data_IF_074622497798
#
_entry.id   IF_074622497798
#
_cell.length_a   1.000
_cell.length_b   1.000
_cell.length_c   1.000
_cell.angle_alpha   90.00
_cell.angle_beta   90.00
_cell.angle_gamma   90.00
#
_symmetry.space_group_name_H-M   'P 1'
#
loop_
_entity.id
_entity.type
_entity.pdbx_description
1 polymer ?
#
# COMPACT_ATOMS: atom_id res chain seq x y z
N UNK A 1 16.14 23.08 -5.81
CA UNK A 1 14.98 22.19 -4.17
C UNK A 1 14.44 21.24 -4.71
N UNK A 2 15.59 20.36 -5.74
CA UNK A 2 14.93 18.88 -6.38
C UNK A 2 14.65 17.95 -5.41
N UNK A 3 15.85 18.04 -4.02
CA UNK A 3 15.41 17.26 -2.88
C UNK A 3 14.19 16.56 -2.48
N UNK A 4 13.31 17.47 -2.54
CA UNK A 4 11.69 17.62 -1.65
C UNK A 4 11.19 17.23 -2.30
N UNK A 5 10.92 16.92 -3.78
CA UNK A 5 10.09 16.31 -4.23
C UNK A 5 10.41 14.38 -4.02
N UNK A 6 11.27 14.43 -4.62
CA UNK A 6 12.11 13.07 -4.44
C UNK A 6 12.08 12.23 -2.90
N UNK A 7 11.66 13.47 -1.73
CA UNK A 7 11.67 12.72 -0.42
C UNK A 7 10.66 12.67 -0.51
N UNK A 8 8.79 12.94 -1.10
CA UNK A 8 7.71 13.25 -1.12
C UNK A 8 7.25 11.72 -1.75
N UNK A 9 8.33 11.30 -2.75
CA UNK A 9 7.71 10.28 -3.54
C UNK A 9 7.98 9.00 -2.72
N UNK A 10 9.30 8.88 -1.91
CA UNK A 10 9.43 7.70 -1.08
C UNK A 10 8.05 7.80 0.13
N UNK A 11 8.22 8.92 0.87
CA UNK A 11 7.56 9.11 1.79
C UNK A 11 5.96 7.96 1.11
N UNK A 12 5.24 9.13 0.31
CA UNK A 12 4.34 8.57 -0.43
C UNK A 12 4.09 6.56 -0.85
N UNK A 13 5.37 6.28 -1.37
CA UNK A 13 5.39 4.91 -1.11
C UNK A 13 5.35 4.31 0.12
N UNK A 14 6.40 4.72 0.89
CA UNK A 14 6.54 3.76 2.20
C UNK A 14 5.51 3.62 2.65
N UNK A 15 4.76 4.83 2.83
CA UNK A 15 3.47 5.13 3.35
C UNK A 15 1.96 3.71 3.41
N UNK A 16 1.64 4.29 1.39
CA UNK A 16 1.57 3.20 0.66
C UNK A 16 2.08 1.37 1.52
N UNK A 17 2.93 1.06 1.35
CA UNK A 17 3.53 -0.26 1.65
C UNK A 17 3.16 -0.56 3.15
N UNK A 18 3.07 0.60 3.84
CA UNK A 18 3.02 0.11 5.70
C UNK A 18 1.01 0.10 5.22
N UNK A 19 0.65 0.77 4.94
CA UNK A 19 -1.14 -0.03 4.59
C UNK A 19 -1.25 -0.87 4.26
N UNK A 20 -0.80 -1.48 2.93
CA UNK A 20 -0.74 -2.65 2.48
C UNK A 20 -0.77 -3.89 3.40
N UNK A 21 0.32 -3.65 4.16
CA UNK A 21 1.11 -4.44 4.94
C UNK A 21 0.14 -4.98 6.03
N UNK A 22 -0.38 -4.07 6.81
CA UNK A 22 -1.64 -3.46 7.88
C UNK A 22 -2.55 -3.98 7.42
N UNK A 23 -3.24 -4.05 6.67
CA UNK A 23 -4.60 -4.46 5.55
C UNK A 23 -4.05 -5.88 5.55
N UNK A 24 -3.08 -6.11 4.64
CA UNK A 24 -3.28 -7.73 4.80
C UNK A 24 -2.92 -8.86 5.90
N UNK A 25 -2.16 -8.03 6.80
CA UNK A 25 -2.12 -8.55 8.21
C UNK A 25 -3.36 -8.84 8.68
N UNK A 26 -4.61 -7.75 8.86
CA UNK A 26 -6.00 -7.71 9.42
C UNK A 26 -6.58 -9.05 8.28
N UNK A 27 -6.16 -9.28 6.91
CA UNK A 27 -7.38 -10.35 5.93
C UNK A 27 -7.15 -11.61 6.54
N UNK A 28 -5.76 -11.48 6.32
CA UNK A 28 -4.86 -12.88 6.80
C UNK A 28 -5.24 -13.68 7.80
N UNK A 29 -4.68 -12.75 9.18
CA UNK A 29 -4.47 -13.20 10.36
C UNK A 29 -5.70 -13.39 11.11
N UNK A 30 -6.80 -12.33 10.97
CA UNK A 30 -7.89 -11.97 11.95
C UNK A 30 -9.04 -13.54 11.61
N UNK A 31 -9.07 -14.28 10.20
CA UNK A 31 -10.17 -15.60 10.31
C UNK A 31 -9.19 -16.67 10.62
N UNK A 32 -7.79 -16.29 10.76
CA UNK A 32 -7.15 -17.84 11.41
C UNK A 32 -7.23 -17.63 13.15
N UNK A 33 -6.89 -16.39 13.32
CA UNK A 33 -7.26 -15.73 14.82
C UNK A 33 -8.72 -16.53 15.30
N UNK A 34 -9.84 -16.31 14.43
CA UNK A 34 -11.12 -16.47 14.68
C UNK A 34 -11.12 -17.93 14.88
N UNK A 35 -10.89 -18.85 13.97
CA UNK A 35 -11.24 -20.17 13.63
C UNK A 35 -10.14 -20.85 14.63
N UNK A 36 -9.45 -20.40 15.44
CA UNK A 36 -8.27 -21.19 16.32
C UNK A 36 -9.25 -20.64 17.65
N UNK A 37 -9.77 -19.71 18.14
CA UNK A 37 -10.66 -19.30 19.29
C UNK A 37 -11.83 -20.26 19.27
N UNK A 38 -12.66 -20.31 18.81
CA UNK A 38 -13.89 -21.21 18.29
C UNK A 38 -14.96 -20.35 19.01
N UNK A 39 -14.89 -19.10 19.14
CA UNK A 39 -15.99 -18.25 19.89
C UNK A 39 -17.02 -17.67 18.57
N UNK A 40 -18.05 -17.97 18.57
CA UNK A 40 -19.06 -17.91 17.71
C UNK A 40 -19.06 -16.16 17.34
N UNK A 41 -19.19 -15.74 18.00
CA UNK A 41 -18.77 -13.91 17.43
C UNK A 41 -18.32 -13.60 16.88
N UNK A 42 -16.39 -14.26 17.11
CA UNK A 42 -15.34 -13.93 16.71
C UNK A 42 -15.48 -14.44 15.05
N UNK A 43 -15.98 -15.32 14.78
CA UNK A 43 -16.25 -16.24 13.54
C UNK A 43 -16.93 -15.16 12.56
N UNK A 44 -18.24 -15.03 13.33
CA UNK A 44 -19.19 -14.43 12.40
C UNK A 44 -18.97 -12.99 12.32
N UNK A 45 -17.48 -11.80 13.48
CA UNK A 45 -17.05 -10.95 12.52
C UNK A 45 -16.23 -10.69 11.61
N UNK A 46 -15.72 -11.83 11.80
CA UNK A 46 -14.59 -12.25 10.36
C UNK A 46 -15.04 -12.13 9.10
N UNK A 47 -15.58 -12.41 8.89
CA UNK A 47 -16.52 -12.05 6.93
C UNK A 47 -16.85 -11.37 6.86
N UNK A 48 -17.19 -10.13 7.80
CA UNK A 48 -17.37 -8.63 7.58
C UNK A 48 -16.40 -7.54 7.93
N UNK A 49 -15.38 -8.14 8.72
CA UNK A 49 -14.09 -7.53 8.38
C UNK A 49 -13.53 -8.27 7.34
N UNK A 50 -13.68 -9.02 6.78
CA UNK A 50 -13.00 -9.13 5.33
C UNK A 50 -13.61 -8.35 4.39
N UNK A 51 -15.04 -8.49 3.92
CA UNK A 51 -15.40 -7.44 2.83
C UNK A 51 -14.89 -6.18 3.35
N UNK A 52 -14.85 -5.60 4.12
CA UNK A 52 -14.66 -4.36 4.31
C UNK A 52 -12.94 -3.78 3.97
N UNK A 53 -12.07 -5.01 4.75
CA UNK A 53 -10.74 -4.64 4.51
C UNK A 53 -10.18 -5.33 3.05
N UNK A 54 -10.80 -6.11 2.44
CA UNK A 54 -10.12 -6.18 1.06
C UNK A 54 -9.90 -5.83 -0.06
N UNK A 55 -11.17 -5.10 -0.06
CA UNK A 55 -11.09 -3.71 -1.08
C UNK A 55 -10.08 -3.01 -0.72
N UNK A 56 -9.92 -2.26 0.37
CA UNK A 56 -9.11 -1.16 0.88
C UNK A 56 -7.36 -1.70 0.49
N UNK A 57 -6.61 -3.12 1.14
CA UNK A 57 -5.92 -4.31 1.04
C UNK A 57 -5.73 -3.92 -0.85
N UNK A 58 -6.53 -4.01 -1.87
CA UNK A 58 -6.67 -3.94 -2.73
C UNK A 58 -6.31 -2.52 -3.59
N UNK A 59 -7.15 -1.59 -3.29
CA UNK A 59 -6.41 -0.23 -3.80
C UNK A 59 -5.44 0.25 -2.66
N UNK A 60 -4.85 -0.24 -1.46
CA UNK A 60 -3.55 0.26 -1.44
C UNK A 60 -2.34 -0.52 -2.14
N UNK A 61 -2.75 -1.62 -2.59
CA UNK A 61 -1.94 -2.07 -3.64
C UNK A 61 -1.42 -1.50 -4.88
N UNK A 62 -2.71 -1.41 -5.40
CA UNK A 62 -2.60 -0.50 -6.43
C UNK A 62 -2.19 0.84 -6.55
N UNK A 63 -2.23 1.36 -5.88
CA UNK A 63 -1.50 2.25 -5.31
C UNK A 63 -0.39 2.72 -5.58
N UNK A 64 0.19 1.76 -4.67
CA UNK A 64 2.00 1.53 -4.40
C UNK A 64 2.07 0.88 -5.76
N UNK A 65 1.59 -0.02 -6.21
CA UNK A 65 2.23 -0.33 -8.31
C UNK A 65 2.45 1.23 -8.91
N UNK A 66 1.58 2.07 -8.76
CA UNK A 66 1.37 3.27 -9.40
C UNK A 66 2.28 4.12 -9.06
N UNK A 67 2.86 4.28 -7.72
CA UNK A 67 3.51 5.42 -7.01
C UNK A 67 4.63 4.50 -7.18
N UNK A 68 4.85 3.30 -7.32
CA UNK A 68 6.54 2.77 -7.84
C UNK A 68 6.65 3.45 -9.29
N UNK A 69 5.80 2.81 -10.43
CA UNK A 69 6.25 2.99 -11.22
C UNK A 69 6.63 4.97 -11.69
N UNK A 70 5.71 5.76 -10.86
CA UNK A 70 6.03 6.83 -10.98
C UNK A 70 7.23 7.22 -10.40
N UNK A 71 7.64 6.82 -9.64
CA UNK A 71 9.08 6.77 -9.42
C UNK A 71 10.33 6.42 -10.32
N UNK A 72 10.18 5.08 -10.37
CA UNK A 72 11.13 4.60 -11.62
C UNK A 72 11.07 5.34 -12.94
N UNK A 73 9.89 6.34 -13.58
CA UNK A 73 9.60 7.20 -14.47
C UNK A 73 10.37 8.02 -14.15
N UNK A 74 10.13 8.61 -12.51
CA UNK A 74 10.82 9.92 -12.64
C UNK A 74 12.26 9.37 -12.50
N UNK A 75 12.89 8.50 -12.12
CA UNK A 75 14.48 7.88 -12.14
C UNK A 75 14.84 8.18 -13.70
N UNK A 76 14.15 7.79 -14.33
CA UNK A 76 14.09 7.38 -15.84
C UNK A 76 14.74 9.03 -16.51
N UNK A 77 13.53 9.78 -16.47
CA UNK A 77 13.61 11.05 -17.05
C UNK A 77 14.58 11.97 -16.54
N UNK A 78 15.40 11.72 -15.18
CA UNK A 78 16.30 12.46 -15.12
C UNK A 78 17.64 11.84 -15.34
N UNK A 79 17.81 10.64 -15.57
CA UNK A 79 19.15 10.56 -16.45
C UNK A 79 18.90 10.61 -18.01
N UNK A 80 17.95 10.42 -19.30
CA UNK A 80 17.73 10.38 -20.39
C UNK A 80 17.17 11.98 -21.00
N UNK A 81 16.84 12.67 -20.12
CA UNK A 81 16.31 14.04 -20.37
C UNK A 81 16.32 14.88 -19.08
N UNK A 82 18.30 15.40 -18.87
CA UNK A 82 18.24 15.83 -17.88
C UNK A 82 17.98 17.20 -18.12
N UNK A 83 17.69 17.99 -19.15
CA UNK A 83 16.93 19.14 -19.82
C UNK A 83 15.44 19.28 -19.27
N UNK A 84 14.68 18.42 -19.27
CA UNK A 84 13.36 18.78 -19.05
C UNK A 84 12.82 18.87 -17.64
N UNK A 85 13.66 18.39 -17.12
CA UNK A 85 13.72 18.47 -15.58
C UNK A 85 14.33 19.61 -14.68
N UNK A 86 14.84 20.74 -15.55
CA UNK A 86 15.31 22.20 -14.98
C UNK A 86 14.38 23.30 -15.00
N UNK A 87 13.24 23.25 -15.99
CA UNK A 87 12.42 24.42 -16.36
C UNK A 87 10.94 24.10 -15.62
#
# INVERSE_FOLDING_TARGET
MRSQKVNWFFLALSISDLIVLIAAFFVFSAPVIAEDSGIFALVNASPQLLVFFYPFAHIAHTTAVYLTVLVSVHRYLGVCHPFLVST
#
